data_IF_715060317686
#
_entry.id   IF_715060317686
#
_cell.length_a   1.000
_cell.length_b   1.000
_cell.length_c   1.000
_cell.angle_alpha   90.00
_cell.angle_beta   90.00
_cell.angle_gamma   90.00
#
_symmetry.space_group_name_H-M   'P 1'
#
loop_
_entity.id
_entity.type
_entity.pdbx_description
1 polymer ?
#
# COMPACT_ATOMS: atom_id res chain seq x y z
N UNK A 1 -21.42 32.47 12.80
CA UNK A 1 -21.18 31.95 11.97
C UNK A 1 -20.24 30.30 11.91
N UNK A 2 -21.45 29.62 12.33
CA UNK A 2 -21.06 28.22 12.45
C UNK A 2 -20.08 27.37 11.26
N UNK A 3 -18.84 27.05 11.76
CA UNK A 3 -17.85 26.31 10.47
C UNK A 3 -18.41 24.57 11.06
N UNK A 4 -19.72 24.30 10.38
CA UNK A 4 -20.01 22.80 10.18
C UNK A 4 -19.26 22.29 9.13
N UNK A 5 -17.69 21.74 9.64
CA UNK A 5 -17.05 20.81 8.72
C UNK A 5 -17.83 19.43 9.48
N UNK A 6 -18.13 19.07 7.52
CA UNK A 6 -19.12 17.80 7.64
C UNK A 6 -18.39 16.87 6.99
N UNK A 7 -17.86 15.60 8.13
CA UNK A 7 -17.26 15.04 7.15
C UNK A 7 -18.23 13.97 7.49
N UNK A 8 -18.25 13.06 5.59
CA UNK A 8 -19.13 11.87 6.01
C UNK A 8 -18.25 10.70 5.55
N UNK A 9 -18.85 9.62 5.67
CA UNK A 9 -18.32 8.27 5.46
C UNK A 9 -19.12 7.34 4.06
N UNK A 10 -18.67 6.79 3.47
CA UNK A 10 -19.71 6.51 2.19
C UNK A 10 -19.35 4.70 2.31
N UNK A 11 -20.32 4.21 2.75
CA UNK A 11 -19.80 2.67 3.34
C UNK A 11 -20.41 2.11 1.98
N UNK A 12 -21.28 2.26 1.13
CA UNK A 12 -22.09 2.09 0.60
C UNK A 12 -22.58 2.41 -0.79
N UNK A 13 -22.90 1.89 -2.49
CA UNK A 13 -23.49 2.99 -3.35
C UNK A 13 -24.60 3.46 -2.97
N UNK A 14 -25.37 3.24 -2.18
CA UNK A 14 -26.94 4.27 -1.15
C UNK A 14 -26.69 5.41 -0.82
N UNK A 15 -25.42 5.33 -0.16
CA UNK A 15 -25.02 6.66 0.70
C UNK A 15 -24.89 7.72 0.06
N UNK A 16 -24.27 7.56 -0.97
CA UNK A 16 -24.02 8.58 -2.38
C UNK A 16 -25.88 9.54 -2.36
N UNK A 17 -26.74 8.78 -2.42
CA UNK A 17 -28.31 9.52 -2.30
C UNK A 17 -28.17 10.43 -1.43
N UNK A 18 -27.35 10.26 -0.41
CA UNK A 18 -27.73 11.22 1.13
C UNK A 18 -26.44 12.35 1.16
N UNK A 19 -25.23 11.87 0.92
CA UNK A 19 -24.40 12.73 0.46
C UNK A 19 -24.06 13.61 -0.19
N UNK A 20 -24.97 13.27 -1.22
CA UNK A 20 -25.43 14.50 -2.42
C UNK A 20 -26.18 15.52 -2.11
N UNK A 21 -26.46 15.00 -1.27
CA UNK A 21 -28.28 16.87 -0.42
C UNK A 21 -27.07 17.42 0.39
N UNK A 22 -25.92 16.73 0.58
CA UNK A 22 -25.02 18.26 1.46
C UNK A 22 -23.76 18.28 0.79
N UNK A 23 -23.98 18.06 -0.60
CA UNK A 23 -22.74 18.44 -1.55
C UNK A 23 -21.90 19.28 -1.26
N UNK A 24 -22.37 20.86 -1.20
CA UNK A 24 -22.01 22.01 -0.94
C UNK A 24 -21.11 22.07 0.78
N UNK A 25 -21.62 21.21 1.57
CA UNK A 25 -21.25 21.62 2.86
C UNK A 25 -20.28 20.26 3.35
N UNK A 26 -20.21 19.42 2.61
CA UNK A 26 -19.54 18.35 3.14
C UNK A 26 -17.94 19.17 2.29
N UNK A 27 -16.87 18.84 3.84
CA UNK A 27 -15.46 19.36 3.27
C UNK A 27 -14.38 17.55 3.18
N UNK A 28 -14.69 16.67 3.48
CA UNK A 28 -13.66 15.69 4.37
C UNK A 28 -14.92 14.50 3.96
N UNK A 29 -14.45 13.63 2.92
CA UNK A 29 -15.08 11.87 2.33
C UNK A 29 -13.94 11.49 2.86
N UNK A 30 -14.58 10.17 3.73
CA UNK A 30 -14.30 8.82 3.43
C UNK A 30 -14.90 7.68 3.17
N UNK A 31 -14.71 7.10 1.47
CA UNK A 31 -14.99 6.28 1.18
C UNK A 31 -14.76 4.78 1.24
N UNK A 32 -15.76 3.83 1.73
CA UNK A 32 -14.86 2.69 1.81
C UNK A 32 -15.06 1.49 0.62
N UNK A 33 -14.29 0.32 1.18
CA UNK A 33 -14.33 -0.72 -0.34
C UNK A 33 -16.11 -0.39 -0.91
N UNK A 34 -16.34 -0.89 -2.31
CA UNK A 34 -17.34 -1.33 -2.54
C UNK A 34 -18.36 0.00 -2.57
N UNK A 35 -17.80 1.42 -2.39
CA UNK A 35 -18.57 2.24 -2.46
C UNK A 35 -19.05 2.81 -4.03
N UNK A 36 -17.87 2.49 -5.04
CA UNK A 36 -17.92 2.93 -6.50
C UNK A 36 -18.51 2.19 -7.57
N UNK A 37 -19.09 1.27 -7.21
CA UNK A 37 -19.36 -0.11 -8.25
C UNK A 37 -20.45 -0.04 -9.18
N UNK A 38 -21.52 1.22 -9.20
CA UNK A 38 -22.18 2.01 -10.03
C UNK A 38 -21.32 3.27 -10.84
N UNK A 39 -21.53 2.70 -12.01
CA UNK A 39 -21.47 4.22 -13.46
C UNK A 39 -21.46 5.37 -12.55
N UNK A 40 -22.76 5.22 -12.29
CA UNK A 40 -23.17 7.19 -11.55
C UNK A 40 -21.90 7.30 -10.35
N UNK A 41 -21.72 6.61 -9.25
CA UNK A 41 -20.99 6.71 -8.39
C UNK A 41 -19.33 7.07 -8.55
N UNK A 42 -19.02 6.32 -9.68
CA UNK A 42 -17.50 6.46 -10.59
C UNK A 42 -17.50 8.22 -10.66
N UNK A 43 -18.51 8.85 -10.67
CA UNK A 43 -18.26 10.20 -11.15
C UNK A 43 -18.96 11.61 -10.53
N UNK A 44 -19.32 10.66 -8.84
CA UNK A 44 -19.98 11.36 -8.23
C UNK A 44 -18.99 12.20 -7.48
N UNK A 45 -18.08 12.43 -7.16
CA UNK A 45 -16.96 13.19 -6.50
C UNK A 45 -16.91 14.73 -6.85
N UNK A 46 -16.94 14.42 -8.05
CA UNK A 46 -16.93 16.03 -9.30
C UNK A 46 -17.84 17.02 -8.27
N UNK A 47 -19.13 16.26 -7.88
CA UNK A 47 -20.03 17.23 -7.29
C UNK A 47 -19.89 18.10 -6.06
N UNK A 48 -18.95 17.21 -5.78
CA UNK A 48 -18.50 18.12 -4.32
C UNK A 48 -17.66 19.23 -4.34
N UNK A 49 -17.79 20.10 -4.65
CA UNK A 49 -17.29 21.67 -5.18
C UNK A 49 -16.42 22.09 -4.07
N UNK A 50 -16.66 21.60 -2.47
CA UNK A 50 -16.18 22.14 -1.54
C UNK A 50 -14.66 21.31 -0.36
N UNK A 51 -14.78 20.06 -1.29
CA UNK A 51 -14.26 18.76 -1.15
C UNK A 51 -12.82 19.42 -0.61
N UNK A 52 -12.22 18.80 0.49
CA UNK A 52 -11.17 19.21 0.76
C UNK A 52 -9.92 18.14 1.09
N UNK A 53 -10.55 17.13 2.07
CA UNK A 53 -9.95 16.39 1.87
C UNK A 53 -10.78 15.32 1.80
N UNK A 54 -10.07 13.63 0.73
CA UNK A 54 -10.50 12.43 0.45
C UNK A 54 -9.69 11.62 0.68
N UNK A 55 -10.63 10.36 1.43
CA UNK A 55 -9.94 9.25 1.76
C UNK A 55 -10.80 7.82 0.52
N UNK A 56 -10.05 7.16 0.31
CA UNK A 56 -10.25 6.13 -0.73
C UNK A 56 -9.88 4.95 -0.64
N UNK A 57 -10.50 4.41 -0.30
CA UNK A 57 -10.46 2.82 -0.38
C UNK A 57 -10.79 1.97 -2.05
N UNK A 58 -9.40 2.10 -2.20
CA UNK A 58 -9.12 1.43 -3.83
C UNK A 58 -9.25 -0.12 -4.21
N UNK A 59 -9.70 -1.12 -2.91
CA UNK A 59 -9.25 -2.22 -3.16
C UNK A 59 -10.07 -2.94 -4.66
N UNK A 60 -11.17 -2.43 -4.69
CA UNK A 60 -12.08 -2.62 -5.67
C UNK A 60 -11.39 -2.70 -7.10
N UNK A 61 -10.34 -1.91 -7.30
CA UNK A 61 -9.57 -1.16 -8.10
C UNK A 61 -9.13 -2.58 -8.94
N UNK A 62 -9.27 -3.80 -8.46
CA UNK A 62 -8.82 -5.29 -9.14
C UNK A 62 -9.83 -5.95 -8.82
N UNK A 63 -10.40 -6.71 -9.97
CA UNK A 63 -11.02 -7.89 -9.42
C UNK A 63 -10.70 -9.39 -10.47
N UNK A 64 -11.29 -10.37 -9.81
CA UNK A 64 -10.85 -11.32 -10.69
C UNK A 64 -12.26 -12.31 -11.38
N UNK A 65 -11.95 -12.41 -12.89
CA UNK A 65 -12.88 -12.58 -13.86
C UNK A 65 -13.38 -13.71 -13.91
N UNK A 66 -15.16 -13.90 -13.22
CA UNK A 66 -15.33 -15.13 -12.82
C UNK A 66 -14.91 -16.33 -14.22
N UNK A 67 -15.42 -16.08 -14.91
CA UNK A 67 -15.42 -16.47 -16.81
C UNK A 67 -13.82 -17.08 -16.59
N UNK A 68 -12.64 -16.37 -16.90
CA UNK A 68 -11.43 -17.03 -17.21
C UNK A 68 -10.34 -16.92 -15.98
N UNK A 69 -10.50 -16.84 -14.78
CA UNK A 69 -10.03 -16.38 -13.62
C UNK A 69 -8.99 -15.89 -13.44
N UNK A 70 -8.99 -14.60 -14.54
CA UNK A 70 -7.75 -13.96 -14.33
C UNK A 70 -8.37 -12.39 -13.95
N UNK A 71 -7.04 -11.76 -13.14
CA UNK A 71 -7.12 -10.41 -12.60
C UNK A 71 -7.30 -9.59 -13.48
N UNK A 72 -8.13 -8.56 -13.22
CA UNK A 72 -8.10 -7.30 -14.53
C UNK A 72 -8.35 -6.13 -13.38
N UNK A 73 -6.93 -4.51 -13.71
CA UNK A 73 -7.60 -3.84 -12.85
C UNK A 73 -8.69 -3.02 -13.97
N UNK A 74 -9.51 -2.09 -12.73
CA UNK A 74 -10.51 -1.37 -13.15
C UNK A 74 -9.73 0.04 -12.68
N UNK A 75 -10.66 1.60 -13.53
CA UNK A 75 -10.72 2.16 -13.10
C UNK A 75 -11.81 2.63 -12.18
N UNK A 76 -11.86 2.83 -10.90
CA UNK A 76 -12.81 2.92 -9.94
C UNK A 76 -13.31 4.67 -9.71
N UNK A 77 -11.99 5.74 -10.21
CA UNK A 77 -12.48 7.31 -10.18
C UNK A 77 -11.78 7.71 -11.29
N UNK A 78 -12.95 8.06 -11.84
CA UNK A 78 -12.77 8.98 -13.43
C UNK A 78 -12.48 10.31 -13.26
N UNK A 79 -12.39 11.10 -12.00
CA UNK A 79 -12.65 12.89 -11.84
C UNK A 79 -12.13 13.18 -10.55
N UNK A 80 -11.78 14.18 -9.94
CA UNK A 80 -11.47 14.51 -8.21
C UNK A 80 -12.20 15.79 -8.92
N UNK A 81 -12.85 16.10 -7.73
CA UNK A 81 -13.09 18.02 -7.38
C UNK A 81 -11.52 18.52 -7.33
N UNK A 82 -11.57 19.56 -7.99
CA UNK A 82 -10.22 20.30 -8.16
C UNK A 82 -10.30 21.33 -6.65
N UNK A 83 -10.88 21.23 -5.64
CA UNK A 83 -10.87 21.55 -4.73
C UNK A 83 -10.04 21.08 -3.41
N UNK A 84 -9.93 19.74 -3.65
CA UNK A 84 -9.25 18.61 -3.18
C UNK A 84 -7.46 19.25 -2.83
N UNK A 85 -7.43 19.05 -1.93
CA UNK A 85 -6.03 19.51 -0.89
C UNK A 85 -5.43 18.51 -0.59
N UNK A 86 -6.06 17.32 0.21
CA UNK A 86 -5.38 15.78 0.32
C UNK A 86 -5.98 14.87 0.31
N UNK A 87 -5.25 13.82 -1.15
CA UNK A 87 -6.19 12.72 -0.93
C UNK A 87 -5.21 11.42 -0.75
N UNK A 88 -6.07 10.92 0.34
CA UNK A 88 -5.52 9.25 0.49
C UNK A 88 -6.29 8.21 -0.20
N UNK A 89 -5.49 7.49 -0.81
CA UNK A 89 -5.68 6.44 -1.68
C UNK A 89 -5.19 5.43 -0.90
N UNK A 90 -6.18 4.15 -0.12
CA UNK A 90 -5.82 3.26 0.26
C UNK A 90 -6.08 1.57 -0.22
N UNK A 91 -5.60 0.66 0.36
CA UNK A 91 -5.39 -0.61 -0.37
C UNK A 91 -5.71 -0.69 -2.06
N UNK A 92 -5.52 0.13 -2.67
CA UNK A 92 -4.89 0.14 -4.36
C UNK A 92 -4.07 -1.26 -4.76
N UNK A 93 -4.54 -1.92 -5.76
CA UNK A 93 -3.47 -2.99 -6.36
C UNK A 93 -3.25 -1.79 -7.80
N UNK A 94 -4.10 -1.22 -8.29
CA UNK A 94 -3.28 -0.56 -9.28
C UNK A 94 -2.14 0.14 -9.11
N UNK A 95 -1.48 0.30 -10.20
CA UNK A 95 -0.10 1.20 -10.51
C UNK A 95 -0.39 2.85 -9.99
N UNK A 96 0.53 3.29 -9.22
CA UNK A 96 0.31 4.34 -8.75
C UNK A 96 0.08 5.73 -10.16
N UNK A 97 0.48 5.14 -11.04
CA UNK A 97 0.34 6.04 -12.17
C UNK A 97 -1.06 6.66 -12.71
N UNK A 98 -1.87 5.63 -12.25
CA UNK A 98 -2.76 6.30 -12.70
C UNK A 98 -4.13 7.08 -11.71
N UNK A 99 -2.89 7.09 -10.63
CA UNK A 99 -3.54 7.85 -9.60
C UNK A 99 -2.69 9.09 -10.06
N UNK A 100 -1.66 9.07 -10.37
CA UNK A 100 -1.09 10.83 -10.45
C UNK A 100 -1.70 10.96 -11.53
N UNK A 101 -2.03 10.62 -12.73
CA UNK A 101 -2.80 10.98 -13.58
C UNK A 101 -4.07 11.45 -13.73
N UNK A 102 -4.30 11.05 -12.73
CA UNK A 102 -5.94 11.46 -12.40
C UNK A 102 -5.72 12.76 -11.87
N UNK A 103 -4.32 12.89 -10.29
CA UNK A 103 -4.48 14.35 -9.51
C UNK A 103 -3.85 15.15 -10.27
N UNK A 104 -3.09 14.96 -11.75
CA UNK A 104 -2.19 15.80 -12.58
C UNK A 104 -3.18 16.68 -13.37
N UNK A 105 -4.38 15.46 -13.43
CA UNK A 105 -5.67 16.72 -14.95
C UNK A 105 -6.79 17.06 -13.86
N UNK A 106 -6.75 17.16 -12.47
CA UNK A 106 -8.01 17.42 -11.82
C UNK A 106 -7.96 18.03 -10.67
N UNK A 107 -6.67 17.42 -10.07
CA UNK A 107 -6.17 18.28 -8.91
C UNK A 107 -5.04 18.85 -8.39
N UNK A 108 -4.61 19.76 -9.51
CA UNK A 108 -3.21 20.28 -9.40
C UNK A 108 -2.56 20.90 -8.38
N UNK A 109 -3.54 21.68 -7.76
CA UNK A 109 -3.27 21.95 -5.88
C UNK A 109 -3.17 21.21 -5.53
N UNK A 110 -2.95 19.67 -5.16
CA UNK A 110 -2.85 18.81 -4.06
C UNK A 110 -1.25 19.14 -3.20
N UNK A 111 -1.93 19.34 -2.09
CA UNK A 111 -0.88 19.27 -1.08
C UNK A 111 0.16 18.33 -0.03
N UNK A 112 -1.27 17.28 -0.04
CA UNK A 112 -0.50 16.03 0.07
C UNK A 112 -1.22 14.63 -0.01
N UNK A 113 -0.56 13.87 -0.62
CA UNK A 113 -0.88 12.52 -1.41
C UNK A 113 -0.52 11.48 -0.18
N UNK A 114 -1.39 10.60 -0.30
CA UNK A 114 -1.04 8.99 0.31
C UNK A 114 -1.38 8.18 -0.59
N UNK A 115 -0.19 7.53 -1.16
CA UNK A 115 -0.36 5.96 -2.29
C UNK A 115 -0.43 4.95 -1.60
N UNK A 116 -1.57 4.58 -0.87
CA UNK A 116 -1.89 3.24 -0.05
C UNK A 116 -1.48 2.18 -0.92
N UNK A 117 -1.43 1.09 -0.71
CA UNK A 117 -1.30 -0.57 -1.54
C UNK A 117 -2.11 -1.21 -0.30
N UNK A 118 -2.10 -1.98 -1.10
CA UNK A 118 -3.17 -3.20 -0.58
C UNK A 118 -1.91 -4.03 -0.20
N UNK A 119 -1.48 -4.58 0.64
CA UNK A 119 -0.17 -5.36 1.07
C UNK A 119 -1.39 -6.17 2.58
N UNK A 120 0.00 -7.67 2.57
CA UNK A 120 -0.57 -8.82 3.07
C UNK A 120 -0.76 -8.17 4.33
N UNK A 121 -0.45 -7.02 5.15
CA UNK A 121 -0.72 -6.32 6.81
C UNK A 121 -1.93 -5.73 7.01
N UNK A 122 -2.27 -5.35 5.63
CA UNK A 122 -2.98 -4.44 5.98
C UNK A 122 -4.86 -4.93 5.51
N UNK A 123 -5.07 -6.00 5.62
CA UNK A 123 -6.45 -6.88 5.58
C UNK A 123 -6.13 -8.04 6.04
N UNK A 124 -7.11 -8.29 6.75
CA UNK A 124 -7.45 -9.70 7.19
C UNK A 124 -9.62 -9.76 6.63
N UNK A 125 -9.88 -10.91 6.26
CA UNK A 125 -9.08 -12.32 5.40
C UNK A 125 -7.89 -11.53 4.51
N UNK A 126 -6.84 -12.21 4.10
CA UNK A 126 -5.99 -12.09 3.42
C UNK A 126 -6.69 -11.54 1.63
N UNK A 127 -6.65 -10.63 0.89
CA UNK A 127 -7.15 -10.70 -0.51
C UNK A 127 -7.23 -11.71 -1.15
N UNK A 128 -7.99 -12.10 -2.16
CA UNK A 128 -8.04 -12.60 -3.09
C UNK A 128 -6.99 -13.22 -4.46
N UNK A 129 -6.26 -11.80 -4.39
CA UNK A 129 -5.52 -11.18 -5.49
C UNK A 129 -4.01 -12.03 -4.75
N UNK A 130 -3.90 -12.42 -3.36
CA UNK A 130 -2.72 -12.39 -3.21
C UNK A 130 -2.24 -14.26 -2.92
N UNK A 131 -3.52 -14.69 -3.15
CA UNK A 131 -4.10 -16.25 -3.69
C UNK A 131 -3.32 -16.40 -5.39
N UNK A 132 -2.90 -15.14 -6.13
CA UNK A 132 -2.37 -15.51 -7.59
C UNK A 132 -1.15 -15.22 -7.63
N UNK A 133 -0.87 -13.83 -6.80
CA UNK A 133 0.18 -13.12 -6.95
C UNK A 133 1.17 -13.27 -5.45
N UNK A 134 1.29 -13.72 -4.74
CA UNK A 134 1.85 -14.19 -3.76
C UNK A 134 3.17 -13.64 -3.18
N UNK A 135 4.10 -13.37 -3.88
CA UNK A 135 5.11 -12.58 -4.32
C UNK A 135 5.23 -10.83 -4.93
N UNK A 136 4.00 -10.53 -4.96
CA UNK A 136 4.03 -9.72 -5.95
C UNK A 136 4.65 -8.02 -4.92
N UNK A 137 5.72 -7.92 -6.13
CA UNK A 137 6.53 -6.80 -6.21
C UNK A 137 6.24 -5.38 -5.49
N UNK A 138 4.81 -4.98 -5.91
CA UNK A 138 4.07 -3.82 -5.63
C UNK A 138 4.15 -2.97 -4.33
N UNK A 139 3.81 -4.32 -3.51
CA UNK A 139 4.03 -4.15 -1.82
C UNK A 139 5.48 -3.93 -1.08
N UNK A 140 6.52 -4.21 -2.18
CA UNK A 140 7.90 -4.88 -1.31
C UNK A 140 9.17 -4.22 -2.33
N UNK A 141 9.46 -2.95 -2.57
CA UNK A 141 10.47 -2.07 -3.31
C UNK A 141 11.65 -3.13 -2.52
N UNK A 142 12.32 -3.92 -3.56
CA UNK A 142 14.07 -4.44 -3.75
C UNK A 142 14.61 -3.18 -2.82
N UNK A 143 15.57 -3.26 -1.61
CA UNK A 143 16.71 -1.96 -1.98
C UNK A 143 17.15 -1.62 -3.21
N UNK A 144 17.39 -2.77 -4.08
CA UNK A 144 17.73 -2.60 -5.53
C UNK A 144 16.86 -1.90 -6.39
N UNK A 145 17.19 -1.04 -7.20
CA UNK A 145 16.12 0.35 -7.92
C UNK A 145 15.17 1.24 -7.15
N UNK A 146 15.54 0.89 -5.55
CA UNK A 146 15.25 2.31 -5.22
C UNK A 146 15.50 3.49 -5.86
N UNK A 147 16.16 3.98 -6.14
CA UNK A 147 16.89 5.07 -6.71
C UNK A 147 16.63 6.00 -8.31
N UNK A 148 15.78 4.47 -8.82
CA UNK A 148 15.59 4.52 -10.10
C UNK A 148 13.96 4.67 -9.55
N UNK A 149 13.57 3.88 -9.27
CA UNK A 149 12.04 4.36 -8.60
C UNK A 149 11.67 5.47 -8.05
N UNK A 150 12.53 6.62 -7.29
CA UNK A 150 12.33 7.32 -6.92
C UNK A 150 12.94 8.39 -7.73
N UNK A 151 13.70 8.41 -8.65
CA UNK A 151 14.22 9.41 -10.40
C UNK A 151 12.77 9.06 -10.67
N UNK A 152 11.58 8.04 -10.96
CA UNK A 152 10.57 7.93 -12.16
C UNK A 152 9.55 8.36 -11.24
N UNK A 153 9.66 8.24 -9.92
CA UNK A 153 8.39 9.01 -9.11
C UNK A 153 8.45 10.58 -9.08
N UNK A 154 9.80 10.55 -9.03
CA UNK A 154 10.25 12.43 -8.84
C UNK A 154 9.64 13.37 -9.98
N UNK A 155 9.76 12.20 -11.38
CA UNK A 155 9.18 12.93 -12.45
C UNK A 155 7.73 13.15 -12.55
N UNK A 156 6.93 11.95 -12.49
CA UNK A 156 5.62 11.88 -12.27
C UNK A 156 4.81 13.10 -11.12
N UNK A 157 5.37 13.29 -9.93
CA UNK A 157 5.27 14.36 -8.95
C UNK A 157 5.49 15.59 -9.56
N UNK A 158 6.82 15.75 -10.22
CA UNK A 158 7.40 17.58 -10.46
C UNK A 158 6.07 18.59 -10.95
N UNK A 159 4.77 17.47 -12.06
CA UNK A 159 3.75 18.73 -12.49
C UNK A 159 3.36 19.44 -11.13
N UNK A 160 3.25 18.72 -10.03
CA UNK A 160 2.15 18.92 -8.48
C UNK A 160 3.12 20.15 -7.76
N UNK A 161 2.94 21.38 -8.22
CA UNK A 161 4.09 22.47 -7.44
C UNK A 161 3.23 22.63 -6.21
N UNK A 162 2.15 22.83 -5.49
CA UNK A 162 2.21 22.48 -4.33
C UNK A 162 2.00 21.39 -3.28
N UNK A 163 2.43 19.79 -3.86
CA UNK A 163 2.64 18.59 -3.03
C UNK A 163 3.64 19.18 -2.32
N UNK A 164 3.23 18.96 -0.99
CA UNK A 164 4.56 19.22 -0.16
C UNK A 164 4.58 18.19 1.11
N UNK A 165 3.70 16.72 1.28
CA UNK A 165 3.76 15.64 2.20
C UNK A 165 3.06 14.69 1.04
N UNK A 166 4.03 13.85 1.17
CA UNK A 166 3.96 12.50 0.48
C UNK A 166 4.26 10.72 1.23
N UNK A 167 3.20 10.02 1.32
CA UNK A 167 2.79 9.27 2.16
C UNK A 167 3.04 7.63 1.16
N UNK A 168 3.95 6.93 1.19
CA UNK A 168 3.97 6.01 0.17
C UNK A 168 3.29 4.61 0.96
N UNK A 169 3.25 3.79 0.63
CA UNK A 169 1.93 2.16 1.04
C UNK A 169 3.14 1.26 0.43
N UNK A 170 4.34 1.43 0.48
CA UNK A 170 5.38 0.45 0.03
C UNK A 170 6.40 0.08 1.31
N UNK A 171 6.69 -0.72 1.67
CA UNK A 171 8.47 -1.22 2.07
C UNK A 171 9.52 -1.07 1.22
N UNK A 172 10.34 -0.53 1.72
CA UNK A 172 11.37 -0.87 1.16
C UNK A 172 12.72 -1.58 2.18
N UNK A 173 12.15 -2.84 1.56
CA UNK A 173 12.63 -3.73 2.50
C UNK A 173 11.99 -5.32 1.36
N UNK A 174 13.26 -5.95 1.32
CA UNK A 174 12.99 -7.46 0.37
C UNK A 174 11.79 -8.10 1.12
N UNK A 175 10.92 -9.00 0.36
CA UNK A 175 9.71 -9.56 0.86
C UNK A 175 10.28 -11.16 1.72
N UNK A 176 11.73 -11.58 1.21
CA UNK A 176 11.96 -12.34 1.96
C UNK A 176 12.28 -12.19 3.56
N UNK A 177 12.42 -10.75 3.88
CA UNK A 177 12.88 -10.83 5.57
C UNK A 177 11.75 -11.18 6.30
N UNK A 178 10.56 -11.39 5.88
CA UNK A 178 9.27 -12.04 6.13
C UNK A 178 9.55 -13.49 6.86
N UNK A 179 9.91 -13.85 5.77
CA UNK A 179 10.25 -15.50 5.55
C UNK A 179 11.20 -16.23 6.50
N UNK A 180 12.32 -15.02 6.57
CA UNK A 180 13.38 -15.32 7.28
C UNK A 180 12.74 -15.22 8.69
N UNK A 181 12.20 -14.09 9.16
CA UNK A 181 11.92 -14.05 10.68
C UNK A 181 10.81 -15.23 11.16
N UNK A 182 9.94 -15.34 10.05
CA UNK A 182 8.84 -16.10 10.47
C UNK A 182 9.44 -17.99 10.39
N UNK A 183 10.12 -18.05 9.50
CA UNK A 183 10.41 -19.30 9.83
C UNK A 183 11.64 -19.92 10.11
N UNK A 184 12.63 -19.07 10.50
CA UNK A 184 13.69 -19.59 11.09
C UNK A 184 13.93 -18.65 12.35
N UNK A 185 14.34 -17.27 12.19
CA UNK A 185 14.07 -16.39 13.47
C UNK A 185 13.67 -16.62 14.31
N UNK A 186 12.51 -16.58 14.68
CA UNK A 186 11.46 -17.14 15.32
C UNK A 186 11.66 -18.51 16.11
N UNK A 187 12.15 -19.29 15.58
CA UNK A 187 12.63 -20.51 15.93
C UNK A 187 14.20 -20.77 16.28
N UNK A 188 14.89 -19.44 16.70
CA UNK A 188 15.89 -19.30 16.82
C UNK A 188 17.22 -19.73 15.97
N UNK A 189 16.71 -20.03 14.87
CA UNK A 189 18.31 -20.40 13.78
C UNK A 189 18.35 -19.41 12.47
N UNK A 190 19.51 -19.77 12.00
CA UNK A 190 19.67 -18.77 10.97
C UNK A 190 18.93 -18.89 9.63
N UNK A 191 18.99 -17.70 9.06
CA UNK A 191 18.32 -17.66 7.87
C UNK A 191 19.12 -18.10 6.80
N UNK A 192 19.17 -18.85 5.81
CA UNK A 192 20.04 -19.04 4.50
C UNK A 192 20.24 -17.63 3.78
N UNK A 193 21.52 -17.62 3.14
CA UNK A 193 21.51 -16.11 2.30
C UNK A 193 20.86 -16.06 1.11
N UNK A 194 20.30 -16.87 0.58
CA UNK A 194 19.29 -17.00 -0.14
C UNK A 194 17.89 -17.84 -0.12
N UNK A 195 16.52 -17.23 0.31
CA UNK A 195 15.61 -17.82 0.88
C UNK A 195 14.29 -18.57 -0.32
N UNK A 196 14.87 -19.72 -0.53
CA UNK A 196 13.60 -20.46 -1.51
C UNK A 196 12.03 -20.31 -0.64
N UNK A 197 11.53 -19.90 -1.20
CA UNK A 197 10.34 -20.02 -0.72
C UNK A 197 9.00 -21.40 -0.60
N UNK A 198 9.51 -21.85 -1.29
CA UNK A 198 8.91 -23.50 -1.25
C UNK A 198 9.32 -24.30 0.00
N UNK A 199 11.13 -24.07 0.48
CA UNK A 199 11.73 -24.57 1.22
C UNK A 199 11.19 -24.08 2.73
N UNK A 200 11.04 -22.80 2.81
CA UNK A 200 10.45 -21.98 3.76
C UNK A 200 8.88 -22.31 3.78
N UNK A 201 8.05 -22.61 3.20
CA UNK A 201 7.04 -23.38 3.30
C UNK A 201 7.18 -24.76 4.17
N UNK A 202 8.15 -25.47 3.36
CA UNK A 202 7.88 -27.06 3.67
C UNK A 202 8.44 -26.97 5.22
N UNK A 203 9.60 -26.54 5.47
CA UNK A 203 10.08 -26.44 6.59
C UNK A 203 9.27 -26.02 8.08
N UNK A 204 8.26 -24.68 7.42
CA UNK A 204 7.25 -24.34 8.37
C UNK A 204 5.94 -25.39 8.80
N UNK A 205 5.94 -26.75 7.60
CA UNK A 205 5.26 -27.70 7.84
C UNK A 205 6.07 -28.82 8.69
N UNK A 206 6.90 -28.55 9.02
CA UNK A 206 8.07 -29.12 9.47
C UNK A 206 8.52 -30.71 8.88
N UNK A 207 8.54 -30.45 7.63
CA UNK A 207 9.22 -31.57 6.81
C UNK A 207 11.03 -31.18 7.36
N UNK A 208 11.39 -31.93 7.73
CA UNK A 208 12.79 -32.13 7.97
C UNK A 208 13.77 -32.81 6.19
N UNK A 209 14.78 -32.14 6.56
CA UNK A 209 15.88 -32.71 4.91
C UNK A 209 15.36 -32.18 3.66
N UNK A 210 14.51 -31.27 3.32
CA UNK A 210 14.56 -30.57 2.26
C UNK A 210 15.45 -29.86 1.34
N UNK A 211 16.24 -31.31 0.83
CA UNK A 211 17.29 -31.03 0.03
C UNK A 211 16.83 -29.93 -1.18
N UNK A 212 17.49 -29.38 -2.31
CA UNK A 212 17.03 -28.83 -3.04
C UNK A 212 16.45 -29.78 -4.35
N UNK A 213 16.36 -30.64 -4.26
CA UNK A 213 15.73 -31.42 -5.63
C UNK A 213 14.37 -32.10 -4.89
N UNK A 214 13.57 -31.80 -3.81
CA UNK A 214 12.62 -32.49 -3.94
C UNK A 214 11.44 -31.17 -4.49
N UNK A 215 10.78 -31.87 -5.38
CA UNK A 215 9.57 -30.95 -5.82
C UNK A 215 8.44 -31.39 -5.38
N UNK A 216 8.61 -30.25 -4.38
CA UNK A 216 7.07 -29.78 -3.50
C UNK A 216 6.27 -29.16 -4.41
N UNK A 217 4.97 -30.13 -4.53
CA UNK A 217 4.02 -29.30 -5.18
C UNK A 217 4.03 -27.89 -4.70
N UNK A 218 3.77 -27.12 -5.27
CA UNK A 218 3.69 -25.40 -5.32
C UNK A 218 2.48 -25.17 -4.40
N UNK A 219 2.50 -25.23 -2.81
CA UNK A 219 1.62 -24.60 -1.97
C UNK A 219 1.86 -23.80 -2.15
N UNK A 220 1.17 -22.65 -2.49
CA UNK A 220 0.74 -21.17 -2.82
C UNK A 220 0.21 -20.79 -1.61
N UNK A 221 -1.15 -21.67 -1.40
CA UNK A 221 -1.85 -21.53 0.07
C UNK A 221 -1.61 -21.39 1.13
N UNK A 222 -0.08 -22.07 1.56
CA UNK A 222 0.46 -21.98 2.37
C UNK A 222 1.82 -21.33 2.86
N UNK A 223 2.28 -20.62 1.49
CA UNK A 223 2.66 -19.66 1.23
C UNK A 223 2.02 -18.27 2.00
N UNK A 224 0.85 -17.75 1.39
CA UNK A 224 0.03 -17.00 1.36
C UNK A 224 0.02 -17.00 3.22
N UNK A 225 -0.88 -18.02 3.63
CA UNK A 225 -0.98 -18.22 5.16
C UNK A 225 -0.10 -17.75 5.81
N UNK A 226 1.53 -18.76 5.19
CA UNK A 226 2.64 -18.26 6.06
C UNK A 226 3.03 -16.06 5.93
N UNK A 227 2.44 -16.11 5.17
CA UNK A 227 2.96 -14.50 4.88
C UNK A 227 1.89 -13.71 5.78
N UNK A 228 0.71 -13.98 5.41
CA UNK A 228 -0.66 -13.00 5.85
C UNK A 228 -0.85 -13.15 7.06
N UNK A 229 -0.33 -14.32 8.14
CA UNK A 229 -0.67 -14.60 9.19
C UNK A 229 -0.80 -13.55 10.22
N UNK A 230 -2.03 -13.47 10.88
CA UNK A 230 -2.11 -12.34 12.21
C UNK A 230 -0.62 -11.60 12.86
N UNK A 231 -0.19 -10.83 13.03
CA UNK A 231 1.41 -10.50 13.47
C UNK A 231 1.46 -11.11 15.13
N UNK A 232 2.31 -11.73 14.81
CA UNK A 232 3.30 -12.16 16.54
C UNK A 232 2.70 -11.27 17.42
N UNK A 233 2.23 -11.59 18.32
CA UNK A 233 1.72 -10.17 19.14
C UNK A 233 2.86 -9.90 20.05
N UNK A 234 4.10 -10.68 20.05
CA UNK A 234 5.26 -10.01 20.51
C UNK A 234 6.59 -8.81 19.35
N UNK A 235 6.30 -8.98 18.24
CA UNK A 235 6.86 -8.29 17.70
C UNK A 235 7.09 -7.02 17.48
N UNK A 236 8.41 -6.54 17.47
CA UNK A 236 8.57 -5.58 17.93
C UNK A 236 10.12 -4.95 16.83
N UNK A 237 10.79 -3.62 16.97
CA UNK A 237 12.01 -3.78 16.70
C UNK A 237 12.98 -4.49 17.60
N UNK A 238 12.54 -4.53 18.88
CA UNK A 238 13.28 -5.39 19.80
C UNK A 238 13.23 -6.88 19.85
N UNK A 239 12.07 -7.02 19.12
CA UNK A 239 11.57 -8.98 19.15
C UNK A 239 12.74 -9.90 18.19
N UNK A 240 13.58 -9.34 17.42
CA UNK A 240 14.26 -9.63 16.64
C UNK A 240 15.58 -9.08 16.23
N UNK A 241 16.56 -9.46 17.12
CA UNK A 241 17.99 -8.54 16.93
C UNK A 241 19.01 -9.42 15.14
N UNK A 242 18.32 -10.03 14.99
CA UNK A 242 18.71 -10.37 13.46
C UNK A 242 17.94 -9.61 12.36
N UNK A 243 16.95 -9.64 12.32
CA UNK A 243 16.31 -8.74 11.47
C UNK A 243 16.25 -7.24 11.70
N UNK A 244 16.69 -6.54 12.42
CA UNK A 244 16.79 -5.30 12.94
C UNK A 244 18.39 -4.79 12.67
N UNK A 245 19.31 -6.17 12.82
CA UNK A 245 20.94 -5.72 12.65
C UNK A 245 21.21 -6.17 10.99
N UNK A 246 20.83 -6.82 10.34
CA UNK A 246 20.69 -7.37 9.24
C UNK A 246 19.82 -6.26 8.34
N UNK A 247 18.09 -5.81 8.28
CA UNK A 247 17.73 -5.19 7.22
C UNK A 247 17.62 -3.85 7.81
N UNK A 248 17.16 -3.47 8.99
CA UNK A 248 17.16 -2.17 9.64
C UNK A 248 17.88 -1.15 8.71
N UNK A 249 19.53 -1.22 8.80
CA UNK A 249 20.50 0.07 7.98
C UNK A 249 20.33 -0.03 6.65
N UNK A 250 20.01 -0.95 6.10
CA UNK A 250 20.15 -1.09 4.59
C UNK A 250 18.56 -0.32 4.31
N UNK A 251 17.29 -0.78 4.91
CA UNK A 251 16.15 -0.22 4.20
C UNK A 251 16.26 1.41 5.07
N UNK A 252 16.87 2.08 5.99
CA UNK A 252 17.14 3.28 6.48
C UNK A 252 18.04 4.48 5.40
N UNK A 253 18.95 3.43 5.03
CA UNK A 253 19.93 4.10 4.05
C UNK A 253 19.01 4.30 2.37
N UNK A 254 18.49 3.31 2.53
CA UNK A 254 17.49 3.44 0.73
C UNK A 254 16.09 4.55 0.89
N UNK A 255 15.65 4.56 2.40
CA UNK A 255 14.97 5.59 2.56
C UNK A 255 15.29 6.94 2.06
N UNK A 256 16.32 7.27 3.06
CA UNK A 256 16.84 8.51 2.91
C UNK A 256 17.72 8.41 1.44
N UNK A 257 18.16 8.01 0.85
CA UNK A 257 18.38 8.43 -1.04
C UNK A 257 16.96 8.30 -1.97
N UNK A 258 16.50 7.65 -1.11
CA UNK A 258 14.52 8.10 -1.91
C UNK A 258 14.28 9.25 -1.63
N UNK A 259 14.59 9.82 -0.25
CA UNK A 259 13.88 10.86 -0.02
C UNK A 259 14.85 12.05 -0.71
N UNK A 260 16.23 11.49 -0.07
CA UNK A 260 17.37 12.92 -0.85
C UNK A 260 16.71 13.03 -2.42
N UNK A 261 16.37 12.05 -3.37
CA UNK A 261 16.12 12.29 -4.83
C UNK A 261 14.87 13.01 -4.94
N UNK A 262 14.05 12.41 -4.07
CA UNK A 262 12.28 13.33 -4.14
C UNK A 262 12.84 14.63 -3.96
N UNK A 263 13.16 14.78 -2.41
CA UNK A 263 13.21 16.14 -2.39
C UNK A 263 14.24 16.88 -3.47
N UNK A 264 15.40 16.79 -3.68
CA UNK A 264 15.53 17.38 -4.92
C UNK A 264 15.33 17.55 -5.90
N UNK A 265 13.82 17.03 -6.73
CA UNK A 265 13.40 17.61 -8.22
C UNK A 265 11.47 17.50 -7.56
N UNK A 266 11.13 17.62 -6.85
CA UNK A 266 9.85 18.19 -5.94
C UNK A 266 9.75 19.42 -4.81
N UNK A 267 8.83 19.64 -4.32
CA UNK A 267 8.57 20.48 -3.26
C UNK A 267 8.66 19.89 -1.97
N UNK A 268 8.46 18.75 -1.77
CA UNK A 268 8.32 17.73 -0.72
C UNK A 268 9.14 17.66 0.12
N UNK A 269 8.42 18.08 1.60
CA UNK A 269 8.56 18.50 2.78
C UNK A 269 8.72 16.84 3.85
N UNK A 270 7.48 16.20 3.65
CA UNK A 270 6.86 15.35 4.25
C UNK A 270 7.40 14.16 3.71
N UNK A 271 8.15 12.94 3.24
CA UNK A 271 7.93 11.76 2.77
C UNK A 271 7.88 10.73 3.90
N UNK A 272 7.21 9.97 3.65
CA UNK A 272 7.24 8.82 4.34
C UNK A 272 6.61 7.21 4.11
N UNK A 273 7.56 6.39 4.20
CA UNK A 273 7.28 5.03 3.75
C UNK A 273 6.74 3.88 4.43
N UNK A 274 6.18 2.85 3.96
CA UNK A 274 5.55 1.82 5.40
C UNK A 274 6.90 1.30 5.63
N UNK A 275 6.69 0.92 6.99
CA UNK A 275 7.57 0.11 7.99
C UNK A 275 7.09 -0.82 8.46
N UNK A 276 7.92 -2.00 7.72
CA UNK A 276 7.92 -3.04 8.51
C UNK A 276 8.01 -3.48 9.86
N UNK A 277 9.16 -2.96 10.54
CA UNK A 277 9.48 -2.48 12.12
C UNK A 277 8.51 -1.54 13.04
N UNK A 278 7.40 -0.80 11.83
CA UNK A 278 6.75 -0.07 13.04
C UNK A 278 5.70 -0.67 13.66
N UNK A 279 5.06 -0.50 14.79
CA UNK A 279 4.12 -0.97 15.67
C UNK A 279 2.79 -1.32 14.26
N UNK A 280 2.33 -2.69 14.69
CA UNK A 280 1.69 -3.09 13.61
C UNK A 280 1.67 -3.18 12.11
N UNK A 281 3.23 -3.10 12.08
CA UNK A 281 4.34 -3.03 10.39
C UNK A 281 2.92 -2.38 9.35
N UNK A 282 2.18 -1.87 9.92
CA UNK A 282 1.10 -0.69 8.82
C UNK A 282 1.87 0.81 9.12
N UNK A 283 2.80 1.38 10.10
CA UNK A 283 2.91 2.46 10.45
C UNK A 283 3.99 2.74 9.47
N UNK A 284 4.08 4.20 8.88
CA UNK A 284 4.66 5.48 8.29
C UNK A 284 6.23 5.22 9.03
N UNK A 285 7.20 5.29 8.59
CA UNK A 285 8.49 5.96 9.11
C UNK A 285 8.25 7.29 8.79
N UNK A 286 8.37 8.04 10.23
CA UNK A 286 8.46 9.50 9.94
C UNK A 286 9.77 9.83 9.84
N UNK A 287 10.87 10.71 9.01
CA UNK A 287 12.00 10.71 9.70
C UNK A 287 12.09 11.58 10.91
N UNK A 288 13.12 10.99 11.66
CA UNK A 288 13.18 11.90 13.19
C UNK A 288 14.62 12.89 13.10
#
# INVERSE_FOLDING_TARGET
MTRWVSVLSISTPKDWNTALRYCDSVRELNCLDGCFETVESRTVLARFRRLYTLSIDMHGDVRRNPNTSRFAYYTLVTALPSSILRLHVKHAHSPDIKILDLVKQHAPNLEELWLGRCTMFNRSPACEFWGAFPLEHDSYISLEGTNDYAYSLAQELAPLKRLTALYMGIYLAPSNIVLAHRVFHTRQSVAPQEINWQHAVAIQQGIQGVTEEVAVSTDIAGLVALLHAPLEKSFTLDSCPFCREEFLQDRIHAEKRANEILRGKTNLKTISWMDWFSHSHLGLSEER
#
